data_IF_260515835655
#
_entry.id   IF_260515835655
#
_cell.length_a   1.000
_cell.length_b   1.000
_cell.length_c   1.000
_cell.angle_alpha   90.00
_cell.angle_beta   90.00
_cell.angle_gamma   90.00
#
_symmetry.space_group_name_H-M   'P 1'
#
loop_
_entity.id
_entity.type
_entity.pdbx_description
1 polymer ?
#
# COMPACT_ATOMS: atom_id res chain seq x y z
N UNK A 1 -4.07 -11.53 14.63
CA UNK A 1 -2.84 -10.61 14.23
C UNK A 1 -3.39 -9.95 12.84
N UNK A 2 -3.74 -8.57 13.01
CA UNK A 2 -4.26 -7.91 11.31
C UNK A 2 -2.98 -8.02 11.23
N UNK A 3 -2.61 -7.69 10.11
CA UNK A 3 -1.27 -7.80 9.57
C UNK A 3 -1.40 -6.26 8.92
N UNK A 4 -1.26 -5.49 10.18
CA UNK A 4 -1.31 -3.95 9.72
C UNK A 4 -0.18 -3.82 8.70
N UNK A 5 -0.34 -2.84 7.20
CA UNK A 5 0.75 -2.94 6.13
C UNK A 5 1.37 -1.15 6.76
N UNK A 6 2.50 -1.09 7.36
CA UNK A 6 2.80 -0.08 7.50
C UNK A 6 3.28 0.77 6.47
N UNK A 7 2.81 2.64 6.56
CA UNK A 7 2.81 3.20 5.47
C UNK A 7 4.49 3.25 5.06
N UNK A 8 4.44 3.96 3.60
CA UNK A 8 6.06 4.22 2.88
C UNK A 8 6.02 5.59 3.12
N UNK A 9 7.66 6.00 2.75
CA UNK A 9 7.79 7.92 2.76
C UNK A 9 8.75 7.48 1.56
N UNK A 10 9.20 8.66 1.00
CA UNK A 10 9.87 9.00 0.33
C UNK A 10 10.70 9.28 0.74
N UNK A 11 11.74 8.83 -0.25
CA UNK A 11 13.47 7.82 -0.05
C UNK A 11 13.74 6.75 0.67
N UNK A 12 12.44 6.28 1.19
CA UNK A 12 12.57 4.92 1.96
C UNK A 12 13.50 3.99 1.06
N UNK A 13 13.69 2.96 1.01
CA UNK A 13 14.35 1.57 -0.02
C UNK A 13 13.41 0.71 0.26
N UNK A 14 12.36 0.42 -0.50
CA UNK A 14 12.28 -0.79 -0.65
C UNK A 14 12.63 -2.22 -0.77
N UNK A 15 11.93 -3.35 -0.50
CA UNK A 15 12.42 -4.42 -0.37
C UNK A 15 12.79 -5.03 -1.66
N UNK A 16 12.48 -4.55 -2.99
CA UNK A 16 12.34 -4.75 -4.31
C UNK A 16 13.90 -3.47 -4.51
N UNK A 17 14.26 -2.81 -3.88
CA UNK A 17 15.39 -2.28 -4.27
C UNK A 17 14.94 -0.34 -4.92
N UNK A 18 13.70 -0.44 -5.06
CA UNK A 18 13.20 0.89 -5.88
C UNK A 18 13.20 1.69 -4.62
N UNK A 19 13.25 3.09 -4.86
CA UNK A 19 13.78 3.89 -4.06
C UNK A 19 12.04 5.14 -4.06
N UNK A 20 11.40 5.13 -3.02
CA UNK A 20 9.89 5.74 -2.58
C UNK A 20 9.87 7.31 -3.29
N UNK A 21 9.31 7.16 -4.47
CA UNK A 21 8.89 9.05 -4.73
C UNK A 21 8.08 9.12 -3.64
N UNK A 22 7.95 10.67 -4.01
CA UNK A 22 6.39 11.31 -3.58
C UNK A 22 4.85 11.12 -3.82
N UNK A 23 4.85 10.37 -5.38
CA UNK A 23 3.85 10.31 -5.95
C UNK A 23 3.64 8.37 -5.53
N UNK A 24 4.90 7.59 -5.38
CA UNK A 24 4.48 6.58 -4.85
C UNK A 24 4.03 6.24 -3.51
N UNK A 25 4.49 6.95 -2.56
CA UNK A 25 4.33 6.99 -1.59
C UNK A 25 2.77 7.67 -1.05
N UNK A 26 2.17 8.46 -1.88
CA UNK A 26 0.74 8.97 -2.14
C UNK A 26 0.02 8.05 -2.41
N UNK A 27 0.44 7.25 -3.37
CA UNK A 27 -0.72 6.71 -4.06
C UNK A 27 -0.84 5.04 -3.27
N UNK A 28 0.21 4.96 -2.76
CA UNK A 28 -0.07 3.29 -2.07
C UNK A 28 -0.23 3.69 -0.65
N UNK A 29 -0.09 4.72 0.10
CA UNK A 29 -0.46 4.89 1.44
C UNK A 29 -2.00 5.14 0.83
N UNK A 30 -2.34 6.30 0.27
CA UNK A 30 -3.91 5.93 -0.05
C UNK A 30 -4.89 4.97 0.05
N UNK A 31 -4.17 3.97 -0.77
CA UNK A 31 -4.85 2.64 -1.50
C UNK A 31 -4.49 2.01 0.43
N UNK A 32 -3.74 1.95 0.68
CA UNK A 32 -3.87 1.45 2.14
C UNK A 32 -5.21 1.59 2.90
N UNK A 33 -4.97 3.42 2.85
CA UNK A 33 -5.89 3.90 3.85
C UNK A 33 -7.39 3.53 3.55
N UNK A 34 -7.55 3.36 2.15
CA UNK A 34 -8.79 2.51 1.87
C UNK A 34 -9.06 1.19 2.28
N UNK A 35 -8.36 0.01 1.96
CA UNK A 35 -8.15 -1.19 2.55
C UNK A 35 -8.64 -1.05 4.02
N UNK A 36 -8.05 -0.24 4.60
CA UNK A 36 -7.67 -0.05 6.85
C UNK A 36 -9.28 0.16 6.88
N UNK A 37 -10.31 0.93 5.77
CA UNK A 37 -11.57 1.55 5.98
C UNK A 37 -12.25 0.16 5.97
N UNK A 38 -12.28 0.01 5.17
CA UNK A 38 -12.93 -1.66 4.85
C UNK A 38 -12.73 -2.77 6.34
N UNK A 39 -11.28 -2.65 6.71
CA UNK A 39 -11.41 -3.18 7.87
C UNK A 39 -11.71 -3.08 9.17
N UNK A 40 -11.49 -1.38 9.42
CA UNK A 40 -11.97 -1.15 10.60
C UNK A 40 -13.79 -1.05 10.65
N UNK A 41 -14.38 -1.42 9.58
CA UNK A 41 -15.89 -0.97 9.12
C UNK A 41 -16.14 -2.77 9.48
N UNK A 42 -15.21 -3.71 9.52
CA UNK A 42 -15.72 -5.13 9.73
C UNK A 42 -16.31 -5.77 8.56
N UNK A 43 -15.77 -4.84 7.43
CA UNK A 43 -16.51 -5.33 5.81
C UNK A 43 -14.97 -6.42 5.09
N UNK A 44 -15.21 -6.82 4.11
CA UNK A 44 -14.45 -7.85 3.20
C UNK A 44 -14.01 -6.71 2.52
N UNK A 45 -12.56 -6.75 2.92
CA UNK A 45 -11.83 -5.82 2.17
C UNK A 45 -11.80 -6.47 0.18
N UNK A 46 -11.81 -5.61 -0.79
CA UNK A 46 -11.99 -5.84 -2.32
C UNK A 46 -10.66 -6.36 -2.58
N UNK A 47 -10.64 -7.38 -3.47
CA UNK A 47 -9.39 -8.20 -3.71
C UNK A 47 -8.81 -7.36 -4.91
N UNK A 48 -9.87 -6.72 -5.57
CA UNK A 48 -9.01 -5.05 -6.74
C UNK A 48 -8.10 -4.46 -6.16
N UNK A 49 -8.54 -3.95 -4.82
CA UNK A 49 -7.88 -3.11 -3.36
C UNK A 49 -6.24 -3.80 -3.77
N UNK A 50 -6.50 -4.90 -2.25
CA UNK A 50 -5.18 -5.68 -2.45
C UNK A 50 -4.37 -5.81 -3.60
N UNK A 51 -4.70 -6.54 -4.53
CA UNK A 51 -4.15 -6.52 -5.99
C UNK A 51 -3.79 -5.63 -6.79
N UNK A 52 -4.29 -4.23 -6.61
CA UNK A 52 -4.03 -3.05 -6.57
C UNK A 52 -2.45 -2.40 -6.02
N UNK A 53 -2.42 -2.55 -4.47
CA UNK A 53 -1.48 -2.51 -4.12
C UNK A 53 -0.25 -3.62 -4.24
N UNK A 54 -0.16 -4.73 -4.19
CA UNK A 54 0.90 -5.15 -4.79
C UNK A 54 1.26 -5.01 -6.12
N UNK A 55 0.72 -4.53 -6.90
CA UNK A 55 1.11 -4.36 -8.46
C UNK A 55 1.56 -2.63 -8.30
N UNK A 56 1.07 -1.20 -6.94
CA UNK A 56 1.78 -0.61 -7.40
C UNK A 56 3.16 -0.59 -6.80
N UNK A 57 3.49 -1.74 -5.93
CA UNK A 57 4.94 -1.85 -4.78
C UNK A 57 5.96 -2.79 -6.28
N UNK A 58 5.32 -3.73 -6.62
CA UNK A 58 5.86 -4.28 -8.01
C UNK A 58 6.83 -3.56 -9.31
N UNK A 59 5.73 -2.80 -9.77
CA UNK A 59 5.49 -1.29 -10.42
C UNK A 59 6.32 -0.43 -10.41
N UNK A 60 7.15 -0.57 -9.27
CA UNK A 60 8.07 0.72 -8.48
C UNK A 60 9.67 -0.02 -9.10
N UNK A 61 10.14 0.77 -10.30
CA UNK A 61 11.39 1.07 -10.53
C UNK A 61 12.03 1.94 -10.27
#
# INVERSE_FOLDING_TARGET
MSSESSPIFTGQRLWNGAIVTPQLAETYNRLQDRIESFRAEGRNVPVELVNGSHKIIAEAQ
#
